data_IF_905816302243
#
_entry.id   IF_905816302243
#
_cell.length_a   1.000
_cell.length_b   1.000
_cell.length_c   1.000
_cell.angle_alpha   90.00
_cell.angle_beta   90.00
_cell.angle_gamma   90.00
#
_symmetry.space_group_name_H-M   'P 1'
#
loop_
_entity.id
_entity.type
_entity.pdbx_description
1 polymer ?
#
# COMPACT_ATOMS: atom_id res chain seq x y z
N UNK A 1 -18.29 -30.01 -38.90
CA UNK A 1 -18.90 -29.28 -40.02
C UNK A 1 -18.01 -27.85 -39.72
N UNK A 2 -17.53 -27.36 -41.04
CA UNK A 2 -17.85 -26.08 -41.25
C UNK A 2 -18.43 -25.22 -42.22
N UNK A 3 -18.98 -24.25 -41.86
CA UNK A 3 -19.72 -23.49 -42.71
C UNK A 3 -18.85 -22.11 -42.65
N UNK A 4 -19.16 -21.43 -44.14
CA UNK A 4 -18.35 -20.57 -44.58
C UNK A 4 -19.84 -19.63 -45.10
N UNK A 5 -20.04 -18.43 -44.28
CA UNK A 5 -21.14 -17.55 -44.68
C UNK A 5 -20.67 -16.13 -44.96
N UNK A 6 -21.71 -15.17 -45.70
CA UNK A 6 -21.31 -13.68 -45.89
C UNK A 6 -21.82 -13.49 -44.61
N UNK A 7 -20.96 -12.73 -43.88
CA UNK A 7 -20.90 -11.55 -42.64
C UNK A 7 -22.77 -11.43 -42.35
N UNK A 8 -23.48 -10.57 -43.79
CA UNK A 8 -24.50 -10.31 -43.36
C UNK A 8 -25.73 -11.30 -42.91
N UNK A 9 -25.53 -12.92 -43.57
CA UNK A 9 -26.43 -13.49 -43.48
C UNK A 9 -25.82 -14.54 -41.72
N UNK A 10 -25.16 -14.27 -41.36
CA UNK A 10 -24.33 -15.04 -40.17
C UNK A 10 -25.58 -14.64 -38.99
N UNK A 11 -25.89 -13.74 -38.61
CA UNK A 11 -27.41 -13.51 -37.62
C UNK A 11 -28.77 -14.37 -37.82
N UNK A 12 -29.10 -14.59 -39.32
CA UNK A 12 -29.92 -14.84 -39.61
C UNK A 12 -30.08 -16.61 -39.78
N UNK A 13 -28.24 -17.07 -40.14
CA UNK A 13 -28.24 -18.81 -40.00
C UNK A 13 -27.98 -18.88 -38.03
N UNK A 14 -27.62 -18.33 -37.44
CA UNK A 14 -27.57 -18.32 -36.25
C UNK A 14 -28.30 -18.57 -35.70
N UNK A 15 -29.44 -17.66 -35.98
CA UNK A 15 -31.15 -17.32 -35.22
C UNK A 15 -31.82 -19.16 -35.72
N UNK A 16 -31.66 -19.93 -36.79
CA UNK A 16 -32.32 -20.56 -37.65
C UNK A 16 -31.87 -21.93 -37.05
N UNK A 17 -30.01 -22.27 -36.53
CA UNK A 17 -29.78 -23.27 -35.91
C UNK A 17 -29.82 -23.05 -34.19
N UNK A 18 -30.40 -22.07 -33.82
CA UNK A 18 -30.88 -21.83 -32.79
C UNK A 18 -32.12 -22.57 -32.37
N UNK A 19 -33.14 -22.43 -33.39
CA UNK A 19 -34.23 -22.45 -33.37
C UNK A 19 -34.95 -24.11 -33.94
N UNK A 20 -33.35 -24.83 -34.65
CA UNK A 20 -33.48 -26.01 -34.61
C UNK A 20 -33.02 -26.78 -33.44
N UNK A 21 -32.70 -26.23 -32.60
CA UNK A 21 -31.90 -27.37 -31.11
C UNK A 21 -31.17 -28.51 -31.09
N UNK A 22 -30.48 -28.60 -32.39
CA UNK A 22 -29.95 -29.99 -31.93
C UNK A 22 -28.63 -29.99 -32.22
N UNK A 23 -27.66 -28.13 -32.17
CA UNK A 23 -26.55 -28.03 -32.44
C UNK A 23 -26.56 -26.85 -30.99
N UNK A 24 -25.41 -27.54 -30.17
CA UNK A 24 -24.48 -27.12 -29.22
C UNK A 24 -23.52 -26.06 -29.79
N UNK A 25 -24.05 -24.97 -29.29
CA UNK A 25 -22.30 -24.23 -29.73
C UNK A 25 -21.85 -23.93 -28.30
N UNK A 26 -20.62 -24.40 -28.62
CA UNK A 26 -19.56 -24.29 -27.88
C UNK A 26 -18.94 -23.20 -28.11
N UNK A 27 -18.79 -22.06 -26.81
CA UNK A 27 -18.67 -20.69 -26.86
C UNK A 27 -16.43 -20.43 -26.96
N UNK A 28 -16.21 -20.47 -27.65
CA UNK A 28 -14.98 -20.24 -27.53
C UNK A 28 -14.26 -19.03 -26.86
N UNK A 29 -14.05 -19.39 -25.88
CA UNK A 29 -13.25 -17.87 -24.90
C UNK A 29 -11.77 -17.19 -25.46
N UNK A 30 -11.87 -18.29 -26.78
CA UNK A 30 -10.43 -16.73 -27.93
C UNK A 30 -11.13 -16.36 -28.22
N UNK A 31 -10.48 -15.24 -28.65
CA UNK A 31 -10.73 -14.04 -29.38
C UNK A 31 -10.56 -14.33 -30.86
N UNK A 32 -11.49 -13.94 -31.88
CA UNK A 32 -11.55 -14.62 -33.14
C UNK A 32 -11.02 -12.99 -34.06
N UNK A 33 -10.67 -12.06 -33.35
CA UNK A 33 -10.47 -10.80 -34.14
C UNK A 33 -10.43 -9.64 -33.11
N UNK A 34 -10.03 -8.74 -33.26
CA UNK A 34 -9.70 -7.64 -32.67
C UNK A 34 -10.83 -7.02 -31.71
N UNK A 35 -11.89 -7.03 -32.56
CA UNK A 35 -13.51 -6.33 -32.13
C UNK A 35 -13.76 -7.67 -30.66
N UNK A 36 -13.69 -8.93 -31.48
CA UNK A 36 -13.75 -9.84 -30.03
C UNK A 36 -12.73 -9.82 -29.05
N UNK A 37 -11.68 -9.39 -29.19
CA UNK A 37 -10.60 -9.19 -27.93
C UNK A 37 -11.61 -8.20 -26.87
N UNK A 38 -11.55 -7.07 -27.40
CA UNK A 38 -11.81 -6.08 -26.91
C UNK A 38 -13.19 -6.28 -25.77
N UNK A 39 -13.85 -6.95 -26.42
CA UNK A 39 -15.36 -7.24 -26.17
C UNK A 39 -14.79 -8.31 -24.94
N UNK A 40 -13.98 -8.95 -24.81
CA UNK A 40 -14.05 -9.73 -23.93
C UNK A 40 -13.21 -9.45 -22.75
N UNK A 41 -12.23 -8.50 -22.81
CA UNK A 41 -11.79 -7.58 -22.02
C UNK A 41 -11.97 -6.79 -21.24
N UNK A 42 -13.11 -6.02 -22.24
CA UNK A 42 -14.51 -4.96 -21.32
C UNK A 42 -15.01 -6.04 -20.39
N UNK A 43 -15.51 -7.15 -20.83
CA UNK A 43 -16.55 -8.13 -19.92
C UNK A 43 -15.88 -8.53 -18.61
N UNK A 44 -14.39 -8.80 -19.22
CA UNK A 44 -13.33 -9.32 -18.00
C UNK A 44 -13.28 -7.76 -16.69
N UNK A 45 -13.00 -6.82 -17.41
CA UNK A 45 -13.16 -5.73 -16.33
C UNK A 45 -14.19 -5.52 -15.65
N UNK A 46 -15.59 -5.35 -16.80
CA UNK A 46 -16.80 -5.48 -15.60
C UNK A 46 -17.02 -6.36 -14.86
N UNK A 47 -16.55 -7.96 -14.75
CA UNK A 47 -16.77 -8.81 -14.11
C UNK A 47 -15.68 -8.70 -12.78
N UNK A 48 -14.84 -7.78 -13.22
CA UNK A 48 -13.44 -7.54 -11.74
C UNK A 48 -14.37 -6.72 -11.06
N UNK A 49 -14.57 -5.29 -11.98
CA UNK A 49 -15.29 -4.21 -11.04
C UNK A 49 -16.72 -4.91 -10.33
N UNK A 50 -17.46 -6.15 -10.96
CA UNK A 50 -18.61 -6.34 -10.00
C UNK A 50 -18.13 -7.11 -8.68
N UNK A 51 -17.25 -7.91 -9.11
CA UNK A 51 -16.43 -8.90 -7.86
C UNK A 51 -15.72 -7.53 -6.69
N UNK A 52 -15.52 -6.58 -7.00
CA UNK A 52 -15.05 -5.70 -6.11
C UNK A 52 -16.22 -4.82 -5.05
N UNK A 53 -17.09 -4.51 -5.90
CA UNK A 53 -18.21 -3.85 -5.32
C UNK A 53 -18.92 -4.97 -4.89
N UNK A 54 -19.17 -6.48 -4.78
CA UNK A 54 -19.83 -7.07 -3.97
C UNK A 54 -19.06 -7.61 -2.90
N UNK A 55 -17.84 -7.41 -2.88
CA UNK A 55 -17.04 -7.80 -1.52
C UNK A 55 -16.65 -6.39 -0.62
N UNK A 56 -17.05 -4.99 -1.20
CA UNK A 56 -17.65 -4.27 -0.43
C UNK A 56 -18.66 -4.03 0.53
N UNK A 57 -18.35 -3.95 2.18
CA UNK A 57 -19.39 -3.78 2.56
C UNK A 57 -19.95 -2.28 3.21
N UNK A 58 -19.29 -1.61 2.35
CA UNK A 58 -20.01 -0.22 2.86
C UNK A 58 -21.30 0.35 1.97
N UNK A 59 -22.08 0.98 2.86
CA UNK A 59 -23.53 1.49 2.06
C UNK A 59 -23.07 2.88 1.21
N UNK A 60 -23.45 3.03 0.22
CA UNK A 60 -23.28 4.11 -0.21
C UNK A 60 -24.21 5.06 0.09
N UNK A 61 -23.48 6.67 -0.05
CA UNK A 61 -24.60 7.80 0.06
C UNK A 61 -25.89 8.22 -0.37
N UNK A 62 -26.42 8.42 0.08
CA UNK A 62 -27.91 8.94 -0.73
C UNK A 62 -27.43 10.13 -1.30
N UNK A 63 -27.84 10.00 -2.77
CA UNK A 63 -28.03 11.20 -3.40
C UNK A 63 -26.71 11.29 -4.67
N UNK A 64 -25.56 9.93 -4.50
CA UNK A 64 -24.29 10.05 -5.10
C UNK A 64 -24.82 9.74 -6.51
N UNK A 65 -23.69 10.63 -7.02
CA UNK A 65 -23.91 10.68 -9.20
C UNK A 65 -22.74 10.41 -8.89
N UNK A 66 -22.55 10.07 -10.21
CA UNK A 66 -21.36 9.76 -10.73
C UNK A 66 -21.53 9.40 -12.40
N UNK A 67 -21.16 10.56 -13.33
CA UNK A 67 -21.27 10.95 -14.47
C UNK A 67 -19.92 10.15 -15.86
N UNK A 68 -18.70 9.46 -14.97
CA UNK A 68 -17.78 8.80 -15.77
C UNK A 68 -17.97 7.15 -15.93
N UNK A 69 -17.21 6.28 -16.15
CA UNK A 69 -17.01 5.08 -16.37
C UNK A 69 -17.28 4.58 -15.15
N UNK A 70 -18.49 3.74 -14.80
CA UNK A 70 -18.37 3.06 -13.41
C UNK A 70 -17.11 2.01 -13.31
N UNK A 71 -16.60 1.19 -14.52
CA UNK A 71 -16.32 0.06 -14.40
C UNK A 71 -14.84 0.63 -14.22
N UNK A 72 -14.60 1.75 -14.63
CA UNK A 72 -12.77 1.78 -14.68
C UNK A 72 -12.55 2.71 -13.38
N UNK A 73 -13.68 3.41 -12.99
CA UNK A 73 -13.50 4.34 -11.95
C UNK A 73 -13.41 3.33 -10.47
N UNK A 74 -13.97 1.99 -10.30
CA UNK A 74 -13.77 1.31 -9.20
C UNK A 74 -12.53 0.32 -9.93
N UNK A 75 -12.25 0.01 -10.56
CA UNK A 75 -11.02 -0.52 -10.76
C UNK A 75 -9.68 0.36 -10.23
N UNK A 76 -9.92 1.52 -10.95
CA UNK A 76 -8.49 2.94 -10.28
C UNK A 76 -8.63 2.71 -9.20
N UNK A 77 -10.17 2.45 -8.07
CA UNK A 77 -10.34 2.82 -6.45
C UNK A 77 -9.31 1.85 -5.80
N UNK A 78 -9.84 0.51 -6.58
CA UNK A 78 -8.83 -0.94 -6.28
C UNK A 78 -8.09 -0.97 -6.30
N UNK A 79 -7.17 -0.44 -7.37
CA UNK A 79 -6.07 0.01 -7.38
C UNK A 79 -4.76 0.60 -6.27
N UNK A 80 -5.94 1.80 -6.31
CA UNK A 80 -5.36 2.89 -5.60
C UNK A 80 -5.62 2.53 -3.83
N UNK A 81 -7.18 1.66 -3.67
CA UNK A 81 -6.95 1.04 -2.15
C UNK A 81 -5.31 -0.21 -2.01
N UNK A 82 -5.11 -0.80 -3.21
CA UNK A 82 -4.32 -1.91 -2.72
C UNK A 82 -2.84 -1.20 -2.42
N UNK A 83 -2.65 -0.50 -3.30
CA UNK A 83 -1.41 0.60 -3.63
C UNK A 83 -1.17 1.41 -1.86
N UNK A 84 -1.93 2.28 -1.58
CA UNK A 84 -2.30 2.60 -0.17
C UNK A 84 -1.93 1.89 1.54
N UNK A 85 -2.64 0.37 0.85
CA UNK A 85 -2.48 -0.22 2.37
C UNK A 85 -0.88 -1.04 2.03
N UNK A 86 -0.18 -1.09 1.32
CA UNK A 86 1.08 -1.05 1.12
C UNK A 86 1.86 -0.04 1.56
N UNK A 87 1.71 1.08 0.98
CA UNK A 87 2.52 2.29 2.33
C UNK A 87 2.21 2.71 3.51
N UNK A 88 0.83 2.22 4.32
CA UNK A 88 0.29 2.07 5.30
C UNK A 88 1.35 1.06 6.00
N UNK A 89 1.57 0.45 5.47
CA UNK A 89 2.08 -1.04 6.32
C UNK A 89 3.72 -0.56 6.19
N UNK A 90 4.22 0.00 5.47
CA UNK A 90 5.91 0.57 5.22
C UNK A 90 5.96 1.68 6.28
N UNK A 91 4.62 2.40 6.48
CA UNK A 91 4.72 3.56 7.26
C UNK A 91 4.66 3.21 8.92
N UNK A 92 4.01 2.10 8.72
CA UNK A 92 3.86 1.66 10.26
C UNK A 92 5.23 0.54 10.74
N UNK A 93 6.31 0.26 9.54
CA UNK A 93 7.55 -0.18 10.24
C UNK A 93 8.34 0.51 10.36
N UNK A 94 8.11 2.05 9.84
CA UNK A 94 8.91 3.37 9.99
C UNK A 94 8.51 3.82 11.61
N UNK A 95 7.07 3.76 11.89
CA UNK A 95 6.84 4.36 12.95
C UNK A 95 7.32 3.10 14.15
N UNK A 96 7.19 2.04 13.38
CA UNK A 96 7.55 1.14 15.01
C UNK A 96 9.34 0.95 15.17
N UNK A 97 10.14 1.38 13.96
CA UNK A 97 11.63 1.61 14.13
C UNK A 97 11.87 2.99 14.84
N UNK A 98 11.04 4.19 14.52
CA UNK A 98 11.55 5.70 15.36
C UNK A 98 10.93 5.47 16.52
N UNK A 99 9.91 4.47 16.95
CA UNK A 99 9.39 4.49 18.69
C UNK A 99 10.13 4.28 19.29
N UNK A 100 11.25 3.58 19.65
CA UNK A 100 12.17 3.40 20.52
C UNK A 100 12.68 4.19 20.87
N UNK A 101 13.26 5.62 20.27
CA UNK A 101 13.86 6.71 19.95
C UNK A 101 13.22 7.85 20.54
N UNK A 102 11.94 7.82 20.84
CA UNK A 102 11.18 8.98 21.20
C UNK A 102 10.93 10.35 20.10
N UNK A 103 10.51 11.26 21.10
CA UNK A 103 10.83 12.78 20.11
C UNK A 103 12.42 13.31 20.14
N UNK A 104 12.77 13.26 18.92
CA UNK A 104 14.05 14.22 18.91
C UNK A 104 13.78 15.33 17.76
N UNK A 105 15.03 16.48 17.48
CA UNK A 105 14.76 17.18 16.83
C UNK A 105 15.92 16.69 15.72
N UNK A 106 16.39 16.77 14.63
CA UNK A 106 17.49 16.76 13.63
C UNK A 106 18.19 18.14 13.67
N UNK A 107 17.47 19.07 14.01
CA UNK A 107 18.23 20.31 13.74
C UNK A 107 19.09 20.33 15.36
N UNK A 108 18.52 19.76 16.51
CA UNK A 108 19.27 19.74 17.43
C UNK A 108 20.52 18.81 17.77
N UNK A 109 20.46 17.61 17.04
CA UNK A 109 21.34 17.12 16.68
C UNK A 109 22.53 17.87 15.69
N UNK A 110 22.27 18.60 14.52
CA UNK A 110 23.00 19.63 13.75
C UNK A 110 23.67 20.26 14.49
N UNK A 111 22.99 20.82 15.82
CA UNK A 111 23.42 21.95 16.68
C UNK A 111 24.32 21.36 17.19
N UNK A 112 24.48 20.21 17.88
CA UNK A 112 25.72 19.61 18.17
C UNK A 112 26.75 19.19 17.65
N UNK A 113 26.36 18.65 16.33
CA UNK A 113 27.31 18.57 15.30
C UNK A 113 28.08 19.87 14.72
N UNK A 114 27.55 21.00 14.66
CA UNK A 114 28.68 21.97 14.77
C UNK A 114 29.15 22.78 15.94
N UNK A 115 29.28 22.24 16.85
CA UNK A 115 29.86 22.74 17.88
C UNK A 115 30.83 21.72 18.22
N UNK A 116 31.18 20.31 17.36
CA UNK A 116 32.15 19.37 17.49
C UNK A 116 31.95 18.12 18.12
N UNK A 117 30.39 18.10 18.25
CA UNK A 117 30.06 17.07 19.32
C UNK A 117 29.41 16.00 18.09
N UNK A 118 29.27 14.93 18.36
CA UNK A 118 28.72 13.94 17.06
C UNK A 118 27.94 12.88 18.29
N UNK A 119 26.72 12.40 17.92
CA UNK A 119 25.63 11.79 18.75
C UNK A 119 25.79 10.83 17.60
N UNK A 120 25.76 9.28 18.72
CA UNK A 120 25.67 8.61 17.51
C UNK A 120 24.91 7.20 18.48
N UNK A 121 23.67 6.43 17.43
CA UNK A 121 22.79 5.67 17.89
C UNK A 121 23.29 4.20 18.37
N UNK A 122 22.69 3.79 19.01
CA UNK A 122 23.26 2.28 19.26
C UNK A 122 21.84 1.36 19.65
N UNK A 123 21.87 0.00 19.29
CA UNK A 123 20.57 -0.84 19.63
C UNK A 123 21.06 -2.12 19.93
N UNK A 124 21.48 -2.38 21.10
CA UNK A 124 21.67 -4.13 21.52
C UNK A 124 20.84 -4.61 22.22
N UNK A 125 20.92 -6.22 22.59
CA UNK A 125 20.54 -7.15 22.46
C UNK A 125 20.34 -7.08 24.36
N UNK A 126 19.38 -6.90 25.28
CA UNK A 126 19.31 -6.73 27.04
C UNK A 126 20.81 -7.43 27.16
N UNK A 127 20.69 -8.83 26.92
CA UNK A 127 21.46 -9.77 27.32
C UNK A 127 22.86 -9.28 27.21
N UNK A 128 23.09 -8.30 26.41
CA UNK A 128 24.63 -7.57 25.94
C UNK A 128 25.16 -6.81 26.18
N UNK A 129 24.33 -5.63 27.00
CA UNK A 129 24.19 -4.74 27.16
C UNK A 129 25.30 -4.55 28.33
N UNK A 130 25.80 -3.90 28.37
CA UNK A 130 27.19 -4.05 29.84
C UNK A 130 27.08 -2.02 30.57
N UNK A 131 26.32 -2.14 31.82
CA UNK A 131 26.58 -0.68 32.61
C UNK A 131 27.90 -0.38 32.39
N UNK A 132 29.37 -1.05 32.06
CA UNK A 132 30.05 -0.24 32.18
C UNK A 132 30.70 0.70 31.13
N UNK A 133 29.69 0.44 29.78
CA UNK A 133 29.86 1.39 28.87
C UNK A 133 30.00 3.20 29.09
N UNK A 134 29.41 2.97 30.21
CA UNK A 134 29.18 4.58 30.58
C UNK A 134 30.35 5.32 30.93
N UNK A 135 31.40 3.98 31.69
CA UNK A 135 32.64 4.60 31.87
C UNK A 135 33.30 4.80 30.67
N UNK A 136 33.47 4.16 29.56
CA UNK A 136 34.05 4.72 28.12
C UNK A 136 33.80 6.16 27.79
N UNK A 137 32.42 6.09 27.48
CA UNK A 137 31.85 7.12 26.94
C UNK A 137 30.71 7.78 27.37
N UNK A 138 30.46 8.69 27.42
CA UNK A 138 28.87 9.78 28.23
C UNK A 138 27.78 8.92 27.51
N UNK A 139 27.05 8.46 27.70
CA UNK A 139 26.06 7.39 27.64
C UNK A 139 24.54 7.93 28.28
N UNK A 140 23.49 7.43 27.37
CA UNK A 140 21.77 7.86 27.78
C UNK A 140 21.40 7.03 27.18
N UNK A 141 20.62 5.74 28.10
CA UNK A 141 19.66 5.19 27.49
C UNK A 141 18.70 6.19 26.70
N UNK A 142 17.66 5.75 26.11
CA UNK A 142 16.29 6.37 26.03
C UNK A 142 15.28 5.41 25.69
N UNK A 143 15.39 4.17 25.59
CA UNK A 143 14.75 3.29 25.67
C UNK A 143 15.14 1.93 25.85
N UNK A 144 14.01 0.93 26.46
CA UNK A 144 14.27 -0.22 26.88
C UNK A 144 13.74 -1.18 26.33
N UNK A 145 12.88 -2.10 25.51
CA UNK A 145 12.33 -3.08 25.32
C UNK A 145 12.47 -4.15 25.77
N UNK A 146 11.65 -5.76 26.06
CA UNK A 146 11.89 -6.49 26.42
C UNK A 146 13.13 -7.06 26.02
N UNK A 147 13.55 -6.99 24.50
CA UNK A 147 14.68 -7.64 24.05
C UNK A 147 15.99 -6.83 23.58
N UNK A 148 15.70 -5.24 23.71
CA UNK A 148 17.20 -4.85 23.32
C UNK A 148 17.04 -3.22 24.30
N UNK A 149 17.90 -2.77 24.01
CA UNK A 149 18.38 -1.52 24.69
C UNK A 149 18.62 -0.75 23.62
N UNK A 150 17.78 0.46 23.66
CA UNK A 150 17.99 1.80 22.53
C UNK A 150 19.02 3.08 23.00
N UNK A 151 20.01 3.66 22.79
CA UNK A 151 20.98 4.65 24.03
C UNK A 151 21.70 5.40 22.48
N UNK A 152 21.79 5.98 23.13
CA UNK A 152 23.21 7.28 22.27
C UNK A 152 24.19 7.54 22.98
N UNK A 153 25.24 7.66 22.44
CA UNK A 153 26.77 8.20 23.14
C UNK A 153 27.10 9.62 22.78
N UNK A 154 27.31 10.55 22.94
CA UNK A 154 27.92 11.40 22.56
C UNK A 154 29.40 11.60 22.77
N UNK A 155 30.34 11.90 21.71
CA UNK A 155 31.95 12.42 21.43
C UNK A 155 32.31 12.97 20.90
N UNK A 156 33.29 14.10 20.82
CA UNK A 156 33.89 14.76 20.02
C UNK A 156 34.38 14.22 18.92
N UNK A 157 34.19 14.71 17.71
CA UNK A 157 33.95 14.82 16.15
C UNK A 157 35.87 14.65 15.72
N UNK A 158 36.67 15.58 16.56
CA UNK A 158 37.75 15.36 16.48
C UNK A 158 38.79 13.79 17.10
N UNK A 159 38.61 12.81 17.73
CA UNK A 159 39.35 12.12 18.73
C UNK A 159 39.16 10.60 17.81
N UNK A 160 39.81 9.63 18.67
CA UNK A 160 39.54 8.44 18.48
C UNK A 160 38.39 7.87 18.89
N UNK A 161 37.34 7.46 18.39
CA UNK A 161 36.41 6.93 18.76
C UNK A 161 36.29 5.35 18.79
N UNK A 162 36.37 4.67 19.77
CA UNK A 162 36.49 3.18 20.28
C UNK A 162 35.34 3.12 21.00
N UNK A 163 34.01 1.77 20.31
CA UNK A 163 32.81 1.79 21.30
C UNK A 163 32.44 0.26 20.90
N UNK A 164 32.48 -0.63 22.21
CA UNK A 164 32.49 -1.77 21.72
C UNK A 164 31.32 -2.69 20.40
N UNK A 165 30.70 -1.80 20.32
CA UNK A 165 29.70 -2.30 19.03
C UNK A 165 29.54 -0.89 17.79
N UNK A 166 29.15 -1.38 16.86
CA UNK A 166 28.75 -0.56 15.47
C UNK A 166 27.92 0.43 16.12
N UNK A 167 27.80 1.61 15.93
CA UNK A 167 26.40 2.48 15.64
C UNK A 167 25.62 2.49 14.55
N UNK A 168 24.40 2.14 14.85
CA UNK A 168 23.44 2.33 14.23
C UNK A 168 23.11 3.84 13.05
N UNK A 169 22.24 3.52 11.64
CA UNK A 169 21.99 4.77 11.43
C UNK A 169 21.11 5.49 12.34
N UNK A 170 21.24 6.66 12.54
CA UNK A 170 20.39 7.66 13.16
C UNK A 170 18.58 7.70 12.54
N UNK A 171 17.68 7.80 13.06
CA UNK A 171 16.52 7.36 12.46
C UNK A 171 16.26 8.67 11.68
N UNK A 172 15.83 9.15 10.75
CA UNK A 172 15.26 10.13 10.04
C UNK A 172 13.76 10.36 10.51
N UNK A 173 13.82 11.49 10.85
CA UNK A 173 12.67 12.14 11.41
C UNK A 173 11.96 11.74 12.45
N UNK A 174 11.33 12.33 13.12
CA UNK A 174 10.26 12.07 14.81
C UNK A 174 9.22 11.31 14.72
N UNK A 175 9.17 10.61 15.60
CA UNK A 175 7.59 9.50 15.44
C UNK A 175 6.50 10.58 15.42
N UNK A 176 6.51 11.35 15.82
CA UNK A 176 4.90 12.65 15.53
C UNK A 176 5.31 12.89 14.00
N UNK A 177 6.11 12.67 13.53
CA UNK A 177 6.09 12.80 12.33
C UNK A 177 5.93 11.29 11.49
N UNK A 178 6.19 10.45 11.76
CA UNK A 178 5.57 9.27 11.19
C UNK A 178 4.11 8.70 11.21
N UNK A 179 4.17 8.92 12.74
CA UNK A 179 2.62 8.92 13.11
C UNK A 179 1.42 9.50 12.68
N UNK A 180 1.68 10.74 11.86
CA UNK A 180 1.24 11.58 11.43
C UNK A 180 0.91 11.26 9.50
N UNK A 181 1.61 10.49 9.23
CA UNK A 181 2.15 9.99 7.82
C UNK A 181 0.97 8.97 7.72
N UNK A 182 1.05 8.10 8.89
CA UNK A 182 0.33 7.23 8.77
C UNK A 182 -1.20 7.52 9.29
N UNK A 183 -1.93 8.33 9.58
CA UNK A 183 -2.92 9.09 9.53
C UNK A 183 -3.31 9.46 8.50
N UNK A 184 -2.64 10.33 7.50
CA UNK A 184 -2.76 10.76 6.40
C UNK A 184 -3.52 9.80 5.67
N UNK A 185 -2.69 8.71 5.15
CA UNK A 185 -2.90 8.06 4.23
C UNK A 185 -3.95 6.65 4.81
N UNK A 186 -3.98 6.42 6.29
CA UNK A 186 -5.47 5.82 6.75
C UNK A 186 -6.77 6.84 6.04
N UNK A 187 -6.65 8.23 6.25
CA UNK A 187 -7.75 8.89 5.75
C UNK A 187 -7.85 9.03 4.28
N UNK A 188 -6.92 8.78 3.65
CA UNK A 188 -6.98 8.45 2.11
C UNK A 188 -7.75 7.06 1.72
N UNK A 189 -6.75 5.90 2.60
CA UNK A 189 -7.60 4.98 2.43
C UNK A 189 -9.17 4.73 2.22
N UNK A 190 -9.71 5.16 3.85
CA UNK A 190 -10.65 5.67 4.18
C UNK A 190 -12.17 6.01 3.13
N UNK A 191 -11.20 7.26 2.08
CA UNK A 191 -11.66 8.36 0.76
C UNK A 191 -12.21 7.08 -0.26
N UNK A 192 -11.00 6.30 -0.44
CA UNK A 192 -10.88 5.78 -1.92
C UNK A 192 -12.11 4.02 -1.23
N UNK A 193 -11.82 3.45 -0.35
CA UNK A 193 -13.07 2.79 0.45
C UNK A 193 -14.86 3.29 0.22
N UNK A 194 -14.65 4.49 0.56
CA UNK A 194 -16.19 5.13 0.58
C UNK A 194 -16.26 5.68 -0.88
N UNK A 195 -15.65 5.69 -1.88
CA UNK A 195 -15.95 6.01 -3.29
C UNK A 195 -16.03 4.42 -4.08
N UNK A 196 -15.53 3.33 -3.79
CA UNK A 196 -16.20 2.13 -3.87
C UNK A 196 -17.26 1.85 -3.36
N UNK A 197 -17.86 2.34 -2.51
CA UNK A 197 -19.19 2.12 -1.57
C UNK A 197 -20.29 2.97 -2.32
N UNK A 198 -20.10 4.06 -2.67
CA UNK A 198 -20.69 4.60 -3.52
C UNK A 198 -20.85 4.52 -4.57
N UNK A 199 -20.25 3.86 -5.70
CA UNK A 199 -20.21 3.20 -6.67
C UNK A 199 -20.80 1.98 -6.50
N UNK A 200 -21.34 1.20 -5.73
CA UNK A 200 -21.80 0.23 -5.88
C UNK A 200 -23.53 0.62 -6.05
N UNK A 201 -23.48 1.45 -5.95
CA UNK A 201 -25.20 1.85 -5.97
C UNK A 201 -25.39 1.84 -7.88
N UNK A 202 -24.53 1.97 -8.19
CA UNK A 202 -24.24 1.84 -9.57
C UNK A 202 -24.10 0.20 -10.68
N UNK A 203 -23.83 -0.92 -9.64
CA UNK A 203 -24.13 -1.84 -9.86
C UNK A 203 -24.42 -2.64 -11.20
N UNK A 204 -25.74 -2.40 -11.04
CA UNK A 204 -26.87 -2.61 -12.05
C UNK A 204 -26.52 -1.76 -13.31
N UNK A 205 -25.28 -0.92 -14.03
CA UNK A 205 -24.98 -0.26 -14.90
C UNK A 205 -24.00 -1.35 -15.74
N UNK A 206 -23.20 -1.62 -14.83
CA UNK A 206 -21.92 -2.63 -15.13
C UNK A 206 -22.50 -3.77 -15.43
#
# INVERSE_FOLDING_TARGET
YSFVLLSEQTEGFLSKIQDLGVIDITRSLKPVDGKSEALLSEADQAKKALAVLNACTLAPESGFKFDEDPVQAVLAAEDKVNAVKVEISTAKREVAVRRPWGEFSSEDIQKLESKGLKVRFYSCPKKKFEAAWSEIQPLQIISETDTNVFFVTVAPVSGEYTFPIEPISAPTGSVNEAEKAVAELEAELDKEQRLIGNLKSLSGKI
#
